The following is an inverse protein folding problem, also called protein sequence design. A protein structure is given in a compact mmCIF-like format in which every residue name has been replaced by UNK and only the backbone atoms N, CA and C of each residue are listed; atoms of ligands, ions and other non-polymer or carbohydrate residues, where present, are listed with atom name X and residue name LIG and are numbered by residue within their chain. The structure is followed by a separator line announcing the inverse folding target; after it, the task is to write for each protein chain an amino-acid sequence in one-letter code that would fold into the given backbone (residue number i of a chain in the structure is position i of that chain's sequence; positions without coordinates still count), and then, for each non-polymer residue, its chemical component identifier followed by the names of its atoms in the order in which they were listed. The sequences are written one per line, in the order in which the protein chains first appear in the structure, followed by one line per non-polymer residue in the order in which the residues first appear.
data_IF_268092825131
#
_entry.id   IF_268092825131
#
_cell.length_a   1.000
_cell.length_b   1.000
_cell.length_c   1.000
_cell.angle_alpha   90.00
_cell.angle_beta   90.00
_cell.angle_gamma   90.00
#
_symmetry.space_group_name_H-M   'P 1'
#
loop_
_entity.id
_entity.type
_entity.pdbx_description
1 polymer ?
#
# COMPACT_ATOMS: atom_id res chain seq x y z
N UNK A 1 -17.63 -31.96 8.40
CA UNK A 1 -17.59 -31.06 8.48
C UNK A 1 -16.39 -30.42 8.64
N UNK A 2 -15.48 -30.25 7.32
CA UNK A 2 -14.29 -29.31 7.32
C UNK A 2 -14.47 -27.99 8.25
N UNK A 3 -13.99 -27.81 9.13
CA UNK A 3 -14.50 -26.27 9.90
C UNK A 3 -13.30 -25.50 8.54
N UNK A 4 -13.95 -24.45 8.49
CA UNK A 4 -13.24 -22.74 7.99
C UNK A 4 -11.97 -22.76 8.72
N UNK A 5 -10.64 -23.01 8.27
CA UNK A 5 -9.62 -22.32 9.10
C UNK A 5 -9.91 -20.97 8.69
N UNK A 6 -10.16 -20.79 10.51
CA UNK A 6 -10.14 -19.00 10.51
C UNK A 6 -8.35 -18.80 9.94
N UNK A 7 -8.66 -17.69 8.90
CA UNK A 7 -7.19 -17.33 8.85
C UNK A 7 -6.59 -16.47 9.82
N UNK A 8 -5.54 -16.92 10.55
CA UNK A 8 -4.98 -16.69 11.77
C UNK A 8 -4.75 -15.13 12.18
N UNK A 9 -5.07 -15.19 13.64
CA UNK A 9 -5.15 -13.81 14.20
C UNK A 9 -4.21 -12.69 13.70
N UNK A 10 -5.47 -11.51 13.13
CA UNK A 10 -4.80 -10.05 13.41
C UNK A 10 -3.18 -10.25 13.23
N UNK A 11 -2.20 -11.15 11.86
CA UNK A 11 -0.76 -10.54 12.06
C UNK A 11 -0.63 -9.24 11.18
N UNK A 12 -0.22 -7.97 11.52
CA UNK A 12 0.50 -6.86 11.44
C UNK A 12 1.53 -7.46 10.01
N UNK A 13 2.21 -6.16 8.64
CA UNK A 13 2.75 -6.44 8.07
C UNK A 13 3.62 -5.25 8.05
N UNK A 14 4.76 -5.14 7.91
CA UNK A 14 5.56 -4.13 7.56
C UNK A 14 5.95 -4.36 6.19
N UNK A 15 5.65 -2.86 5.47
CA UNK A 15 6.08 -2.76 4.02
C UNK A 15 7.66 -2.42 4.19
N UNK A 16 7.87 -3.33 3.24
CA UNK A 16 9.39 -3.55 2.43
C UNK A 16 9.66 -2.09 1.57
N UNK A 17 8.87 -3.03 0.05
CA UNK A 17 8.72 -1.98 -0.96
C UNK A 17 7.15 -1.49 -1.42
N UNK A 18 6.99 -0.49 -1.82
CA UNK A 18 5.89 -0.20 -2.10
C UNK A 18 4.37 0.65 -1.52
N UNK A 19 5.06 1.19 -0.67
CA UNK A 19 4.17 2.07 0.47
C UNK A 19 3.49 3.27 -0.43
N UNK A 20 3.82 3.86 -1.27
CA UNK A 20 2.99 4.94 -2.46
C UNK A 20 1.64 3.82 -3.15
N UNK A 21 1.99 2.76 -3.06
CA UNK A 21 0.60 1.61 -3.48
C UNK A 21 -0.41 1.16 -2.74
N UNK A 22 0.52 0.79 -1.48
CA UNK A 22 -0.39 0.39 -0.10
C UNK A 22 -1.23 2.09 0.11
N UNK A 23 -0.46 3.05 0.49
CA UNK A 23 -1.43 4.82 0.81
C UNK A 23 -2.40 4.57 -0.26
N UNK A 24 -2.06 4.43 -1.75
CA UNK A 24 -2.75 4.54 -2.66
C UNK A 24 -4.26 3.63 -2.86
N UNK A 25 -3.90 3.15 -2.25
CA UNK A 25 -5.48 1.24 -1.90
C UNK A 25 -5.80 1.95 -0.74
N UNK A 26 -5.43 2.58 0.11
CA UNK A 26 -5.94 2.83 1.47
C UNK A 26 -6.49 4.00 1.08
N UNK A 27 -6.20 5.42 0.19
CA UNK A 27 -7.23 6.54 -0.14
C UNK A 27 -8.56 6.12 -0.84
N UNK A 28 -8.41 4.71 -1.98
CA UNK A 28 -9.25 4.35 -2.64
C UNK A 28 -10.24 3.57 -2.27
N UNK A 29 -9.97 3.58 -1.05
CA UNK A 29 -11.00 2.63 0.15
C UNK A 29 -10.66 0.84 -0.53
N UNK A 30 -9.80 0.46 -0.69
CA UNK A 30 -9.38 -0.90 -0.74
C UNK A 30 -9.36 -1.55 0.12
N UNK A 31 -10.16 -3.07 0.38
CA UNK A 31 -9.52 -3.65 1.75
C UNK A 31 -8.64 -4.64 1.35
N UNK A 32 -7.89 -5.04 0.46
CA UNK A 32 -7.18 -5.93 0.11
C UNK A 32 -5.88 -5.25 -0.77
N UNK A 33 -4.43 -5.57 -1.09
CA UNK A 33 -3.80 -5.44 -1.75
C UNK A 33 -2.62 -6.80 -2.07
N UNK A 34 -2.80 -6.84 -3.34
CA UNK A 34 -1.92 -7.55 -3.97
C UNK A 34 -0.32 -7.54 -3.25
N UNK A 35 0.30 -8.72 -2.43
CA UNK A 35 1.68 -8.29 -1.81
C UNK A 35 2.38 -9.90 -2.25
N UNK A 36 3.78 -9.81 -1.85
CA UNK A 36 4.60 -10.99 -1.74
C UNK A 36 5.35 -10.39 -0.75
N UNK A 37 4.74 -12.14 0.56
CA UNK A 37 5.76 -12.34 2.29
C UNK A 37 7.33 -12.04 2.01
N UNK A 38 8.32 -11.61 2.22
CA UNK A 38 9.32 -11.20 2.57
C UNK A 38 10.35 -11.42 1.04
N UNK A 39 9.36 -10.46 0.16
CA UNK A 39 9.69 -10.38 -1.41
C UNK A 39 9.91 -11.54 -2.27
N UNK A 40 9.61 -13.04 -1.72
CA UNK A 40 9.60 -14.08 -2.34
C UNK A 40 8.17 -15.29 -2.10
N UNK A 41 8.19 -15.56 -3.31
CA UNK A 41 6.93 -16.73 -2.80
C UNK A 41 5.89 -16.02 -3.60
N UNK A 42 4.96 -16.41 -3.69
CA UNK A 42 2.90 -16.34 -4.19
C UNK A 42 2.55 -14.90 -3.92
N UNK A 43 2.08 -14.21 -4.95
CA UNK A 43 1.54 -12.71 -4.48
C UNK A 43 0.14 -13.63 -4.18
N UNK A 44 -0.38 -12.86 -2.70
CA UNK A 44 -1.65 -13.06 -1.68
C UNK A 44 -1.79 -12.05 -1.47
N UNK A 45 -3.06 -11.83 -1.39
CA UNK A 45 -4.16 -10.45 -0.63
C UNK A 45 -4.12 -10.41 0.72
N UNK A 46 -3.58 -9.23 1.12
CA UNK A 46 -3.54 -8.97 2.17
C UNK A 46 -4.46 -7.82 2.40
N UNK A 47 -4.93 -7.38 3.69
CA UNK A 47 -5.85 -6.56 4.57
C UNK A 47 -5.18 -5.05 4.60
N UNK A 48 -5.47 -3.91 3.85
CA UNK A 48 -4.46 -2.58 3.33
C UNK A 48 -4.30 -2.36 5.20
N UNK A 49 -5.59 -2.52 5.95
CA UNK A 49 -5.62 -1.78 7.30
C UNK A 49 -4.39 -2.53 7.90
N UNK A 50 -3.60 -3.90 7.95
CA UNK A 50 -3.06 -4.37 8.49
C UNK A 50 -1.03 -4.21 8.17
N UNK A 51 -1.30 -2.91 7.19
CA UNK A 51 0.34 -2.73 6.69
C UNK A 51 0.39 -1.35 7.70
N UNK A 52 1.90 -1.54 8.05
CA UNK A 52 2.64 -0.33 8.49
C UNK A 52 4.33 -0.47 7.50
N UNK A 53 4.09 1.02 8.07
CA UNK A 53 5.43 1.79 6.55
C UNK A 53 6.29 1.62 7.90
N UNK A 54 8.02 1.94 7.30
CA UNK A 54 8.93 2.25 7.97
C UNK A 54 8.76 3.73 7.96
N UNK A 55 7.82 4.47 7.05
CA UNK A 55 8.14 5.83 6.79
C UNK A 55 6.68 6.19 7.36
N UNK A 56 6.41 8.11 8.52
CA UNK A 56 6.17 8.56 8.19
C UNK A 56 5.69 9.28 7.45
N UNK A 57 6.42 9.57 5.77
CA UNK A 57 6.15 10.71 5.05
C UNK A 57 6.54 9.62 3.86
N UNK A 58 5.66 10.09 2.61
CA UNK A 58 5.88 9.39 0.99
C UNK A 58 6.39 10.81 0.30
N UNK A 59 7.53 10.51 -0.02
CA UNK A 59 7.86 11.27 -1.06
C UNK A 59 7.39 11.09 -2.44
N UNK A 60 6.60 12.29 -2.63
CA UNK A 60 6.05 12.05 -4.40
C UNK A 60 7.20 12.48 -5.27
N UNK A 61 8.15 13.02 -5.25
CA UNK A 61 9.37 12.94 -6.54
C UNK A 61 10.04 11.79 -5.76
N UNK A 62 10.28 10.49 -7.13
CA UNK A 62 11.74 9.67 -6.73
C UNK A 62 12.26 9.46 -8.07
N UNK A 63 13.17 8.40 -7.77
CA UNK A 63 14.02 8.73 -9.28
C UNK A 63 14.02 7.46 -10.34
N UNK A 64 12.65 7.03 -9.91
CA UNK A 64 12.56 5.30 -10.50
C UNK A 64 11.24 5.28 -11.25
N UNK A 65 10.42 5.59 -12.29
CA UNK A 65 9.26 4.84 -12.88
C UNK A 65 7.70 4.82 -11.97
N UNK A 66 7.90 4.51 -10.71
CA UNK A 66 6.54 4.57 -9.43
C UNK A 66 6.43 5.71 -9.13
N UNK A 67 6.32 7.04 -9.63
CA UNK A 67 6.15 8.38 -9.47
C UNK A 67 4.33 7.91 -8.89
N UNK A 68 4.37 8.82 -7.51
CA UNK A 68 2.80 8.73 -6.67
C UNK A 68 2.26 8.79 -7.91
N UNK A 69 1.88 10.09 -8.65
CA UNK A 69 0.98 10.28 -10.00
C UNK A 69 0.50 8.92 -10.61
N UNK A 70 1.96 8.45 -10.97
CA UNK A 70 1.19 6.89 -11.85
C UNK A 70 0.97 5.81 -10.63
N UNK A 71 1.19 5.83 -9.55
CA UNK A 71 0.12 4.95 -8.55
C UNK A 71 -0.80 5.26 -8.73
N UNK A 72 -1.49 6.99 -7.74
CA UNK A 72 -2.46 6.68 -7.75
C UNK A 72 -2.98 7.20 -8.76
N UNK A 73 -3.33 7.46 -10.42
CA UNK A 73 -4.32 7.17 -11.45
C UNK A 73 -4.38 5.61 -11.82
N UNK A 74 -3.39 4.95 -11.42
CA UNK A 74 -3.26 3.54 -11.66
C UNK A 74 -4.16 2.81 -10.81
N UNK A 75 -3.62 3.25 -9.26
CA UNK A 75 -4.86 2.46 -8.52
C UNK A 75 -6.41 3.24 -8.63
N UNK A 76 -6.30 4.17 -8.68
CA UNK A 76 -7.70 4.82 -9.42
C UNK A 76 -8.60 4.48 -10.39
N UNK A 77 -7.73 3.93 -11.15
CA UNK A 77 -8.28 3.63 -12.70
C UNK A 77 -8.42 2.01 -12.62
N UNK A 78 -8.34 1.27 -11.43
CA UNK A 78 -7.91 -0.05 -11.54
C UNK A 78 -7.19 -0.54 -12.27
N UNK A 79 -6.09 -0.38 -12.90
CA UNK A 79 -5.00 -0.96 -13.44
C UNK A 79 -4.36 -1.96 -12.57
N UNK A 80 -3.65 -3.10 -13.20
CA UNK A 80 -3.07 -4.15 -12.40
C UNK A 80 -1.46 -3.21 -12.05
N UNK A 81 -1.34 -3.12 -10.42
CA UNK A 81 0.26 -2.58 -10.51
C UNK A 81 0.73 -3.47 -9.71
N UNK A 82 2.42 -3.67 -10.11
CA UNK A 82 2.70 -4.68 -9.65
C UNK A 82 2.78 -4.80 -7.50
N UNK A 83 2.71 -6.12 -7.10
CA UNK A 83 2.47 -6.26 -5.90
C UNK A 83 3.45 -5.57 -4.64
N UNK A 84 2.83 -5.23 -4.08
CA UNK A 84 3.82 -4.85 -2.46
C UNK A 84 4.64 -6.08 -2.01
N UNK A 85 5.60 -5.30 -1.44
CA UNK A 85 6.56 -6.14 -0.81
C UNK A 85 6.41 -6.02 0.65
N UNK A 86 6.35 -7.02 1.56
CA UNK A 86 6.01 -7.24 3.24
C UNK A 86 6.67 -8.01 3.80
N UNK A 87 7.01 -8.17 4.94
CA UNK A 87 7.60 -8.79 6.05
C UNK A 87 6.54 -8.52 7.25
N UNK A 88 6.60 -9.97 7.80
CA UNK A 88 5.58 -9.79 9.09
C UNK A 88 6.45 -9.33 9.72
N UNK A 89 5.41 -8.00 11.10
CA UNK A 89 6.05 -6.99 11.36
C UNK A 89 4.87 -6.72 12.42
N UNK A 90 5.16 -6.10 13.64
CA UNK A 90 4.29 -5.33 14.74
C UNK A 90 4.95 -3.72 14.54
N UNK A 91 6.42 -3.49 14.16
CA UNK A 91 6.52 -2.04 14.48
C UNK A 91 6.47 -1.39 12.69
N UNK A 92 6.25 0.15 12.86
CA UNK A 92 5.82 0.57 11.65
C UNK A 92 4.55 1.59 12.37
N UNK A 93 4.52 2.72 11.10
CA UNK A 93 3.42 3.46 11.15
C UNK A 93 2.15 2.97 10.73
N UNK A 94 0.75 2.78 11.26
CA UNK A 94 0.04 2.31 10.68
C UNK A 94 -0.72 3.07 9.10
N UNK A 95 -0.76 2.42 7.42
CA UNK A 95 -0.77 3.33 6.20
C UNK A 95 -1.70 4.43 6.46
N UNK A 96 -2.18 4.30 7.07
CA UNK A 96 -3.77 5.24 7.17
C UNK A 96 -3.20 6.44 7.66
N UNK A 97 -1.90 6.57 8.66
CA UNK A 97 -1.34 7.69 9.07
C UNK A 97 -0.19 8.45 8.43
N UNK A 98 0.40 7.35 7.92
CA UNK A 98 1.70 7.98 6.83
C UNK A 98 1.36 8.85 5.82
N UNK A 99 1.50 10.35 5.87
CA UNK A 99 1.28 11.63 5.09
C UNK A 99 2.03 11.21 3.74
N UNK A 100 1.16 12.08 2.59
CA UNK A 100 1.88 11.67 1.66
C UNK A 100 2.31 13.20 1.06
N UNK A 101 3.70 13.95 1.35
CA UNK A 101 4.36 14.97 0.93
C UNK A 101 4.15 15.63 0.09
N UNK A 102 2.86 16.20 -0.30
CA UNK A 102 2.22 17.32 -1.57
C UNK A 102 3.10 18.61 -1.39
N UNK A 103 3.85 18.68 -2.17
CA UNK A 103 4.27 20.31 -2.24
C UNK A 103 3.31 20.88 -3.69
N UNK A 104 2.26 20.32 -3.90
CA UNK A 104 1.41 21.33 -4.75
C UNK A 104 0.07 20.08 -4.91
N UNK A 105 -0.77 20.12 -4.08
CA UNK A 105 -2.48 19.67 -4.47
C UNK A 105 -3.23 20.68 -4.95
N UNK A 106 -2.80 21.84 -5.96
CA UNK A 106 -3.51 22.71 -6.25
C UNK A 106 -3.60 21.79 -7.94
N UNK A 107 -2.52 21.20 -8.11
CA UNK A 107 -2.55 20.60 -9.65
C UNK A 107 -3.64 19.24 -9.63
N UNK A 108 -4.23 18.90 -8.63
CA UNK A 108 -5.59 18.03 -8.87
C UNK A 108 -6.65 18.29 -8.53
N UNK A 109 -7.16 20.16 -7.93
CA UNK A 109 -8.14 20.77 -8.00
C UNK A 109 -8.73 21.22 -9.39
N UNK A 110 -7.48 21.51 -10.15
CA UNK A 110 -7.92 22.95 -11.51
C UNK A 110 -8.69 21.70 -12.99
N UNK A 111 -9.34 20.10 -12.54
CA UNK A 111 -10.39 20.15 -13.38
C UNK A 111 -11.55 19.03 -13.42
N UNK A 112 -12.15 20.05 -12.38
CA UNK A 112 -13.43 19.42 -12.40
C UNK A 112 -14.46 20.87 -13.02
#
# INVERSE_FOLDING_TARGET
MSEPSQGEGGQAYQILEGVRRAKAAWLFGRKTIAAKINGVGDVVQVPVERLLSTKDEIETHGVRGLDWGRVYRGTRDNVSLPPIEITPSTQGIPIQDVVVEEENLDVFRQRA
#
